data_IF_024023813286
#
_entry.id   IF_024023813286
#
_cell.length_a   1.000
_cell.length_b   1.000
_cell.length_c   1.000
_cell.angle_alpha   90.00
_cell.angle_beta   90.00
_cell.angle_gamma   90.00
#
_symmetry.space_group_name_H-M   'P 1'
#
loop_
_entity.id
_entity.type
_entity.pdbx_description
1 polymer ?
#
# COMPACT_ATOMS: atom_id res chain seq x y z
N UNK A 1 6.26 -3.07 17.01
CA UNK A 1 5.51 -3.72 18.78
C UNK A 1 6.48 -2.88 19.21
N UNK A 2 5.68 -1.76 19.61
CA UNK A 2 6.11 -0.05 20.27
C UNK A 2 6.82 -0.77 21.95
N UNK A 3 5.95 -1.49 22.59
CA UNK A 3 6.40 -1.26 23.93
C UNK A 3 7.26 -2.41 24.54
N UNK A 4 7.83 -3.69 23.84
CA UNK A 4 8.83 -4.81 24.39
C UNK A 4 10.29 -4.37 23.83
N UNK A 5 11.00 -3.17 22.88
CA UNK A 5 11.98 -2.99 22.63
C UNK A 5 12.89 -2.22 24.13
N UNK A 6 11.98 -0.94 24.56
CA UNK A 6 12.49 -0.26 26.09
C UNK A 6 12.78 -1.21 26.39
N UNK A 7 11.98 -2.03 27.40
CA UNK A 7 12.09 -3.27 28.24
C UNK A 7 13.29 -3.74 27.94
N UNK A 8 13.56 -4.48 26.73
CA UNK A 8 14.60 -5.28 26.13
C UNK A 8 16.26 -5.11 26.39
N UNK A 9 16.09 -3.55 25.72
CA UNK A 9 17.33 -3.04 26.19
C UNK A 9 17.68 -2.19 27.52
N UNK A 10 16.82 -2.08 28.32
CA UNK A 10 16.74 -1.99 29.66
C UNK A 10 17.65 -2.96 30.52
N UNK A 11 16.89 -4.36 30.16
CA UNK A 11 16.91 -5.15 30.93
C UNK A 11 18.67 -6.15 30.58
N UNK A 12 18.87 -6.06 29.20
CA UNK A 12 20.15 -6.88 28.26
C UNK A 12 20.90 -5.37 27.61
N UNK A 13 21.90 -4.70 28.64
CA UNK A 13 22.59 -3.48 27.76
C UNK A 13 23.32 -3.56 26.50
N UNK A 14 23.38 -4.88 25.97
CA UNK A 14 24.27 -5.27 25.17
C UNK A 14 23.57 -5.83 23.79
N UNK A 15 22.13 -5.62 23.79
CA UNK A 15 21.24 -6.04 23.31
C UNK A 15 20.69 -4.74 22.38
N UNK A 16 20.96 -4.26 20.98
CA UNK A 16 20.01 -3.17 20.63
C UNK A 16 18.83 -3.93 20.04
N UNK A 17 17.56 -2.93 19.83
CA UNK A 17 16.66 -3.17 19.53
C UNK A 17 15.86 -2.76 18.19
N UNK A 18 15.56 -2.84 17.27
CA UNK A 18 15.65 -2.19 16.18
C UNK A 18 14.24 -2.51 15.40
N UNK A 19 13.09 -1.99 15.35
CA UNK A 19 12.33 -1.83 15.53
C UNK A 19 11.28 -2.23 13.64
N UNK A 20 10.51 -2.91 13.59
CA UNK A 20 10.12 -4.10 12.01
C UNK A 20 9.39 -2.87 11.38
N UNK A 21 10.38 -2.66 9.96
CA UNK A 21 10.64 -1.63 8.97
C UNK A 21 9.29 -2.49 7.88
N UNK A 22 9.29 -4.04 7.99
CA UNK A 22 7.85 -3.84 6.96
C UNK A 22 7.07 -4.16 8.20
N UNK A 23 6.96 -4.01 9.27
CA UNK A 23 5.41 -3.72 10.37
C UNK A 23 5.23 -2.09 10.40
N UNK A 24 6.35 -1.32 10.00
CA UNK A 24 5.93 0.02 10.06
C UNK A 24 5.56 0.38 8.66
N UNK A 25 5.64 -0.36 7.67
CA UNK A 25 5.52 -0.10 6.21
C UNK A 25 3.79 -0.45 6.06
N UNK A 26 3.79 -1.27 6.97
CA UNK A 26 1.87 -2.04 7.37
C UNK A 26 1.33 -1.05 7.59
N UNK A 27 2.01 -0.25 9.07
CA UNK A 27 1.09 0.79 9.60
C UNK A 27 1.04 1.99 8.99
N UNK A 28 2.14 2.74 7.84
CA UNK A 28 2.02 3.62 7.16
C UNK A 28 0.88 3.42 5.85
N UNK A 29 0.77 2.56 5.24
CA UNK A 29 -0.83 1.95 4.83
C UNK A 29 -1.64 1.32 5.35
N UNK A 30 -1.70 1.58 7.03
CA UNK A 30 -3.19 1.53 7.91
C UNK A 30 -3.03 3.38 7.65
N UNK A 31 -2.45 3.63 7.60
CA UNK A 31 -2.69 5.75 7.73
C UNK A 31 -3.01 6.32 6.60
N UNK A 32 -2.51 5.74 5.48
CA UNK A 32 -2.66 6.49 4.47
C UNK A 32 -3.94 5.87 4.14
N UNK A 33 -4.68 4.96 3.94
CA UNK A 33 -5.87 4.15 4.00
C UNK A 33 -7.38 5.12 5.25
N UNK A 34 -6.69 5.91 5.98
CA UNK A 34 -7.59 7.09 6.53
C UNK A 34 -7.74 7.72 6.01
N UNK A 35 -7.13 8.83 4.86
CA UNK A 35 -7.18 9.52 3.73
C UNK A 35 -8.58 9.49 3.31
N UNK A 36 -9.69 10.45 3.07
CA UNK A 36 -10.78 10.26 2.86
C UNK A 36 -11.09 9.85 1.73
N UNK A 37 -10.36 9.82 0.27
CA UNK A 37 -9.63 9.36 -1.05
C UNK A 37 -9.63 8.04 -0.72
N UNK A 38 -9.04 7.81 -0.23
CA UNK A 38 -8.57 6.00 0.06
C UNK A 38 -9.41 5.50 0.53
N UNK A 39 -9.96 5.69 2.26
CA UNK A 39 -10.97 5.12 2.39
C UNK A 39 -12.44 5.20 1.71
N UNK A 40 -12.81 5.89 1.11
CA UNK A 40 -13.90 5.83 0.17
C UNK A 40 -13.46 5.00 -0.80
N UNK A 41 -12.83 5.09 -1.84
CA UNK A 41 -12.27 4.07 -3.19
C UNK A 41 -12.21 2.37 -2.24
N UNK A 42 -11.30 2.38 -0.92
CA UNK A 42 -11.68 1.21 -0.51
C UNK A 42 -13.05 0.85 -0.09
N UNK A 43 -13.79 1.53 0.52
CA UNK A 43 -15.36 0.74 0.71
C UNK A 43 -15.98 0.32 0.07
N UNK A 44 -15.90 1.01 -1.55
CA UNK A 44 -16.73 0.71 -2.56
C UNK A 44 -15.86 -0.46 -3.21
N UNK A 45 -14.77 -0.47 -3.36
CA UNK A 45 -13.80 -1.68 -3.80
C UNK A 45 -14.15 -2.94 -3.39
N UNK A 46 -14.07 -3.00 -1.39
CA UNK A 46 -14.97 -3.85 -0.89
C UNK A 46 -15.88 -4.47 -1.19
N UNK A 47 -17.35 -3.93 -1.62
CA UNK A 47 -18.80 -4.33 -2.04
C UNK A 47 -18.34 -4.90 -3.26
N UNK A 48 -17.52 -4.73 -4.43
CA UNK A 48 -17.42 -4.71 -5.82
C UNK A 48 -16.81 -6.69 -4.97
N UNK A 49 -15.72 -6.57 -4.48
CA UNK A 49 -14.54 -7.92 -3.96
C UNK A 49 -15.84 -8.98 -3.11
N UNK A 50 -16.40 -8.71 -1.79
CA UNK A 50 -17.20 -9.31 -1.37
C UNK A 50 -18.66 -10.04 -2.81
N UNK A 51 -19.29 -9.22 -3.20
CA UNK A 51 -19.95 -9.84 -4.39
C UNK A 51 -19.32 -10.41 -4.94
N UNK A 52 -17.95 -10.26 -5.73
CA UNK A 52 -18.24 -11.63 -6.64
C UNK A 52 -17.28 -12.58 -5.96
N UNK A 53 -16.94 -13.31 -4.50
CA UNK A 53 -16.14 -14.08 -3.80
C UNK A 53 -17.61 -14.64 -3.29
N UNK A 54 -18.61 -14.24 -3.50
CA UNK A 54 -19.72 -14.52 -3.13
C UNK A 54 -20.51 -15.51 -4.19
N UNK A 55 -19.71 -15.28 -5.09
CA UNK A 55 -20.17 -16.01 -6.31
C UNK A 55 -19.09 -17.04 -6.88
N UNK A 56 -19.14 -18.05 -6.97
CA UNK A 56 -18.13 -18.93 -7.01
C UNK A 56 -17.78 -19.20 -8.32
N UNK A 57 -19.01 -19.03 -9.50
CA UNK A 57 -18.87 -18.97 -10.83
C UNK A 57 -18.21 -17.45 -11.49
N UNK A 58 -18.76 -16.36 -11.23
CA UNK A 58 -17.90 -14.80 -11.35
C UNK A 58 -16.55 -15.05 -11.02
N UNK A 59 -16.67 -15.46 -9.28
CA UNK A 59 -15.35 -16.03 -8.81
C UNK A 59 -14.25 -16.35 -10.05
N UNK A 60 -14.62 -17.84 -10.69
CA UNK A 60 -13.75 -18.37 -11.10
C UNK A 60 -13.50 -17.58 -12.59
N UNK A 61 -14.78 -17.12 -13.07
CA UNK A 61 -14.55 -16.43 -14.36
C UNK A 61 -13.10 -15.39 -14.35
N UNK A 62 -13.31 -14.16 -13.30
CA UNK A 62 -12.45 -13.13 -12.95
C UNK A 62 -10.91 -13.69 -12.27
N UNK A 63 -10.68 -15.01 -12.39
CA UNK A 63 -9.52 -15.75 -11.99
C UNK A 63 -9.19 -15.91 -13.12
N UNK A 64 -10.23 -16.73 -14.34
CA UNK A 64 -9.81 -16.84 -15.53
C UNK A 64 -8.94 -15.64 -16.29
N UNK A 65 -9.96 -14.81 -16.42
CA UNK A 65 -9.54 -13.68 -17.18
C UNK A 65 -7.96 -13.11 -16.23
N UNK A 66 -8.02 -12.93 -15.06
CA UNK A 66 -6.99 -12.55 -15.06
C UNK A 66 -5.52 -13.31 -14.82
N UNK A 67 -5.69 -14.48 -14.89
CA UNK A 67 -4.61 -15.39 -15.43
C UNK A 67 -4.12 -15.32 -17.07
N UNK A 68 -5.04 -14.79 -18.02
CA UNK A 68 -4.78 -14.29 -19.21
C UNK A 68 -4.29 -12.60 -19.63
N UNK A 69 -4.29 -12.37 -18.44
CA UNK A 69 -3.52 -11.17 -18.26
C UNK A 69 -2.46 -11.39 -18.31
N UNK A 70 -1.46 -10.19 -19.37
CA UNK A 70 -0.03 -10.33 -18.88
C UNK A 70 0.40 -9.95 -17.72
N UNK A 71 1.36 -10.24 -17.31
CA UNK A 71 1.98 -9.60 -16.23
C UNK A 71 1.86 -8.43 -16.04
N UNK A 72 2.05 -7.45 -16.99
CA UNK A 72 2.43 -6.45 -16.90
C UNK A 72 0.89 -5.43 -16.78
N UNK A 73 -0.12 -5.70 -17.05
CA UNK A 73 -1.91 -5.44 -17.43
C UNK A 73 -2.12 -5.91 -16.20
N UNK A 74 -2.22 -6.27 -14.97
CA UNK A 74 -2.60 -6.88 -13.88
C UNK A 74 -3.32 -5.94 -12.10
N UNK A 75 -2.87 -4.90 -12.90
CA UNK A 75 -3.51 -3.63 -12.46
C UNK A 75 -4.25 -2.97 -12.89
N UNK A 76 -5.48 -3.58 -12.58
CA UNK A 76 -6.44 -2.39 -12.38
C UNK A 76 -8.04 -2.46 -13.52
N UNK A 77 -7.84 -3.76 -13.92
CA UNK A 77 -9.43 -3.29 -15.11
C UNK A 77 -9.93 -4.88 -14.59
N UNK A 78 -11.41 -4.85 -13.99
CA UNK A 78 -12.02 -6.09 -14.29
C UNK A 78 -13.32 -6.19 -15.22
N UNK A 79 -12.58 -6.50 -16.62
CA UNK A 79 -13.73 -6.35 -18.03
C UNK A 79 -14.79 -7.88 -17.70
N UNK A 80 -15.20 -8.11 -16.68
CA UNK A 80 -15.95 -9.69 -16.74
C UNK A 80 -17.17 -9.55 -16.74
N UNK A 81 -17.87 -9.80 -17.17
CA UNK A 81 -19.47 -9.86 -17.99
C UNK A 81 -20.05 -10.21 -16.53
N UNK A 82 -20.94 -8.76 -16.17
CA UNK A 82 -21.84 -9.51 -14.94
C UNK A 82 -22.83 -10.46 -14.94
N UNK A 83 -23.29 -11.30 -14.74
CA UNK A 83 -24.75 -11.96 -15.15
C UNK A 83 -25.56 -10.89 -15.08
N UNK A 84 -26.61 -10.85 -16.13
CA UNK A 84 -27.48 -9.49 -16.12
C UNK A 84 -28.62 -9.81 -15.28
N UNK A 85 -29.22 -11.35 -14.38
CA UNK A 85 -30.22 -10.62 -13.17
C UNK A 85 -30.23 -11.67 -12.47
N UNK A 86 -30.67 -11.58 -11.22
CA UNK A 86 -30.93 -12.72 -10.06
C UNK A 86 -31.82 -12.68 -9.42
N UNK A 87 -32.74 -14.19 -9.46
CA UNK A 87 -34.11 -14.36 -9.17
C UNK A 87 -34.52 -14.05 -7.93
N UNK A 88 -33.20 -13.76 -6.92
CA UNK A 88 -33.60 -13.33 -4.88
C UNK A 88 -33.56 -11.92 -5.36
N UNK A 89 -34.76 -11.71 -4.77
CA UNK A 89 -34.24 -9.75 -4.41
C UNK A 89 -33.29 -9.43 -4.18
N UNK A 90 -32.78 -9.38 -3.09
CA UNK A 90 -31.52 -9.14 -2.05
C UNK A 90 -30.19 -9.41 -3.15
N UNK A 91 -29.95 -10.45 -4.03
CA UNK A 91 -28.78 -10.77 -5.04
C UNK A 91 -29.07 -9.63 -6.04
N UNK A 92 -30.50 -9.15 -6.48
CA UNK A 92 -30.56 -8.09 -7.49
C UNK A 92 -29.45 -6.88 -7.03
N UNK A 93 -30.66 -6.35 -5.67
CA UNK A 93 -30.14 -4.99 -5.09
C UNK A 93 -28.57 -5.12 -4.97
N UNK A 94 -27.84 -6.08 -4.36
CA UNK A 94 -26.57 -6.11 -4.75
C UNK A 94 -25.53 -6.01 -5.79
N UNK A 95 -26.20 -6.61 -7.00
CA UNK A 95 -26.11 -6.59 -8.13
C UNK A 95 -26.10 -5.22 -8.73
N UNK A 96 -27.12 -4.37 -8.41
CA UNK A 96 -27.92 -2.89 -9.18
C UNK A 96 -26.65 -2.34 -8.34
N UNK A 97 -26.18 -2.14 -7.09
CA UNK A 97 -25.42 -1.53 -6.33
C UNK A 97 -23.98 -1.41 -6.76
N UNK A 98 -23.75 -2.84 -7.31
CA UNK A 98 -21.85 -3.16 -7.59
C UNK A 98 -21.97 -2.42 -9.11
N UNK A 99 -23.24 -2.93 -9.79
CA UNK A 99 -23.24 -2.00 -11.04
C UNK A 99 -23.16 -0.61 -11.34
N UNK A 100 -23.69 0.34 -9.96
CA UNK A 100 -22.97 1.19 -10.26
C UNK A 100 -22.26 1.82 -10.17
N UNK A 101 -21.10 1.27 -9.20
CA UNK A 101 -20.02 1.67 -9.00
C UNK A 101 -19.35 0.86 -10.19
N UNK A 102 -19.43 -0.09 -10.53
CA UNK A 102 -18.39 -0.51 -12.01
C UNK A 102 -18.98 0.48 -13.14
N UNK A 103 -20.11 0.91 -13.14
CA UNK A 103 -19.72 1.92 -14.47
C UNK A 103 -19.54 3.36 -13.84
N UNK A 104 -19.59 3.27 -12.63
CA UNK A 104 -18.92 4.84 -12.72
C UNK A 104 -17.34 5.28 -12.71
N UNK A 105 -17.39 5.71 -13.70
CA UNK A 105 -16.22 6.45 -14.24
C UNK A 105 -15.13 7.18 -13.33
N UNK A 106 -15.70 7.90 -12.54
CA UNK A 106 -15.11 8.84 -11.42
C UNK A 106 -14.42 8.04 -10.74
N UNK A 107 -15.28 6.76 -9.89
CA UNK A 107 -14.20 5.85 -8.98
C UNK A 107 -13.34 5.31 -9.68
N UNK A 108 -13.10 4.75 -11.23
CA UNK A 108 -11.99 4.09 -11.87
C UNK A 108 -10.83 5.06 -12.06
N UNK A 109 -11.06 5.95 -12.18
CA UNK A 109 -9.83 7.48 -11.99
C UNK A 109 -9.39 7.73 -10.83
N UNK A 110 -9.94 7.22 -9.77
CA UNK A 110 -9.81 7.30 -8.40
C UNK A 110 -9.23 6.49 -7.90
N UNK A 111 -9.81 5.50 -8.03
CA UNK A 111 -8.83 3.51 -8.08
C UNK A 111 -7.53 3.87 -8.37
N UNK A 112 -7.75 4.30 -10.17
CA UNK A 112 -6.36 4.23 -10.81
C UNK A 112 -5.00 5.20 -9.92
N UNK A 113 -5.80 6.38 -9.47
CA UNK A 113 -4.82 7.15 -8.30
C UNK A 113 -4.27 6.54 -6.97
N UNK A 114 -4.99 5.89 -6.49
CA UNK A 114 -5.15 5.49 -4.83
C UNK A 114 -4.12 4.35 -5.24
N UNK A 115 -4.27 3.14 -6.61
CA UNK A 115 -3.24 2.29 -6.76
C UNK A 115 -1.50 3.23 -7.12
N UNK A 116 -1.97 4.53 -8.08
CA UNK A 116 -0.40 4.67 -8.03
C UNK A 116 0.07 4.69 -6.67
N UNK A 117 -0.85 5.78 -5.88
CA UNK A 117 0.21 6.06 -4.76
C UNK A 117 0.42 4.92 -3.44
N UNK A 118 -0.23 4.03 -3.75
CA UNK A 118 0.46 2.81 -2.69
C UNK A 118 1.00 2.40 -3.24
N UNK A 119 1.48 2.29 -4.87
CA UNK A 119 2.04 1.33 -5.31
C UNK A 119 4.08 1.81 -5.05
N UNK A 120 4.44 2.77 -4.55
CA UNK A 120 5.84 3.01 -3.69
C UNK A 120 6.01 2.10 -2.05
N UNK A 121 4.71 2.74 -1.54
CA UNK A 121 5.01 2.25 0.04
C UNK A 121 4.56 0.00 -0.88
N UNK A 122 3.50 -0.56 -0.90
CA UNK A 122 3.77 -1.92 -1.09
C UNK A 122 4.85 -2.61 -1.83
N UNK A 123 5.54 -1.59 -2.72
CA UNK A 123 7.38 -1.86 -3.28
C UNK A 123 8.33 -1.81 -2.68
N UNK A 124 8.55 -0.74 -1.32
CA UNK A 124 9.46 -0.97 -0.26
C UNK A 124 8.54 -2.10 0.81
N UNK A 125 7.49 -2.09 1.20
CA UNK A 125 7.27 -3.16 2.13
C UNK A 125 7.81 -4.60 1.37
N UNK A 126 7.39 -4.60 -0.29
CA UNK A 126 8.32 -6.13 -0.61
C UNK A 126 9.75 -6.39 -0.24
N UNK A 127 10.53 -5.33 -0.49
CA UNK A 127 11.76 -5.02 -0.82
C UNK A 127 11.93 -5.55 1.09
N UNK A 128 11.62 -4.82 2.21
CA UNK A 128 11.85 -5.24 3.64
C UNK A 128 11.32 -6.23 4.07
N UNK A 129 10.46 -7.06 3.60
CA UNK A 129 9.76 -8.32 3.98
C UNK A 129 11.18 -9.49 3.93
N UNK A 130 11.72 -9.18 2.47
CA UNK A 130 12.88 -10.03 1.76
C UNK A 130 13.55 -11.29 3.28
N UNK A 131 14.21 -11.75 2.75
CA UNK A 131 15.46 -12.36 3.94
C UNK A 131 16.88 -11.92 3.28
N UNK A 132 16.93 -10.86 1.73
CA UNK A 132 18.12 -10.17 2.14
C UNK A 132 18.07 -8.76 2.40
N UNK A 133 17.30 -8.50 3.61
CA UNK A 133 16.73 -7.19 3.77
C UNK A 133 17.89 -6.92 4.93
N UNK A 134 19.08 -6.45 4.70
CA UNK A 134 19.81 -5.72 5.40
C UNK A 134 19.38 -4.83 6.01
N UNK A 135 20.18 -4.13 7.64
CA UNK A 135 19.42 -2.85 8.09
C UNK A 135 19.96 -1.60 7.44
N UNK A 136 20.60 -1.45 6.65
CA UNK A 136 21.39 -0.33 5.43
C UNK A 136 20.04 -0.26 4.47
N UNK A 137 19.33 -1.24 3.91
CA UNK A 137 18.76 -1.47 3.29
C UNK A 137 17.16 -0.43 3.51
N UNK A 138 16.89 -0.57 5.30
CA UNK A 138 15.53 0.23 5.68
C UNK A 138 15.85 1.51 5.32
N UNK A 139 16.81 2.36 5.56
CA UNK A 139 16.92 4.31 5.48
C UNK A 139 17.08 4.24 3.77
N UNK A 140 18.05 3.47 3.14
CA UNK A 140 17.74 3.28 1.70
C UNK A 140 16.50 3.33 1.25
N UNK A 141 15.71 2.36 1.41
CA UNK A 141 13.71 2.31 0.97
C UNK A 141 13.52 3.37 1.55
N UNK A 142 13.31 3.99 3.07
CA UNK A 142 13.01 5.55 3.53
C UNK A 142 13.12 6.74 2.51
N UNK A 143 14.64 6.62 1.75
CA UNK A 143 14.60 7.75 1.37
C UNK A 143 14.44 7.82 0.19
N UNK A 144 14.04 6.37 -0.68
CA UNK A 144 13.56 6.32 -1.94
C UNK A 144 12.19 6.27 -2.16
N UNK A 145 11.21 5.92 -0.80
CA UNK A 145 9.61 6.59 -0.63
C UNK A 145 9.62 7.47 -0.30
N UNK A 146 9.98 8.54 0.30
CA UNK A 146 9.72 9.72 0.51
C UNK A 146 10.25 10.58 -0.51
N UNK A 147 11.28 10.51 -1.71
CA UNK A 147 11.68 10.52 -3.34
C UNK A 147 10.83 10.25 -3.78
N UNK A 148 9.68 9.65 -3.57
CA UNK A 148 9.37 9.04 -4.72
C UNK A 148 8.51 10.38 -5.88
N UNK A 149 8.54 9.86 -7.15
CA UNK A 149 8.24 10.34 -8.28
C UNK A 149 6.58 10.77 -7.91
N UNK A 150 5.97 9.80 -7.50
CA UNK A 150 4.51 9.60 -7.22
C UNK A 150 3.48 10.58 -5.77
N UNK A 151 4.70 10.91 -5.14
CA UNK A 151 4.95 12.01 -4.27
C UNK A 151 5.31 13.41 -4.09
N UNK A 152 6.11 13.51 -5.22
CA UNK A 152 7.11 14.59 -5.31
C UNK A 152 6.74 15.55 -6.66
N UNK A 153 5.92 14.83 -7.45
CA UNK A 153 5.37 15.38 -8.84
C UNK A 153 4.13 15.46 -8.82
N UNK A 154 3.56 16.38 -9.26
CA UNK A 154 2.02 16.72 -9.67
C UNK A 154 1.17 15.72 -9.90
N UNK A 155 0.10 15.29 -9.58
CA UNK A 155 -0.83 14.29 -10.39
C UNK A 155 -1.66 15.27 -10.56
N UNK A 156 -2.01 15.56 -12.21
CA UNK A 156 -3.58 16.29 -12.51
C UNK A 156 -4.55 16.24 -12.03
N UNK A 157 -5.01 14.49 -11.66
CA UNK A 157 -5.82 14.22 -11.25
C UNK A 157 -5.99 14.69 -9.72
N UNK A 158 -5.31 15.14 -8.87
CA UNK A 158 -5.07 15.88 -8.09
C UNK A 158 -4.78 16.88 -7.50
N UNK A 159 -4.41 17.75 -8.46
CA UNK A 159 -4.49 19.41 -8.84
C UNK A 159 -5.62 20.02 -7.91
N UNK A 160 -4.88 20.90 -6.37
CA UNK A 160 -5.15 21.13 -5.71
C UNK A 160 -5.55 20.51 -4.14
N UNK A 161 -4.93 18.83 -4.23
CA UNK A 161 -5.54 18.63 -3.11
C UNK A 161 -4.12 18.36 -1.90
N UNK A 162 -4.03 18.41 -0.64
CA UNK A 162 -3.43 18.19 0.20
C UNK A 162 -2.52 16.17 -0.18
N UNK A 163 -3.32 15.29 -0.23
CA UNK A 163 -3.02 14.10 -0.94
C UNK A 163 -1.73 13.83 -0.38
N UNK A 164 -0.70 14.23 -1.46
CA UNK A 164 0.51 13.56 -1.83
C UNK A 164 1.20 14.42 -0.43
N UNK A 165 1.02 15.84 -0.05
CA UNK A 165 1.83 15.97 1.11
C UNK A 165 1.33 15.53 2.33
N UNK A 166 -0.07 15.12 2.37
CA UNK A 166 -0.31 14.42 3.62
C UNK A 166 0.41 13.16 3.73
N UNK A 167 0.97 12.04 2.39
CA UNK A 167 0.98 11.22 2.66
C UNK A 167 3.24 11.45 2.72
N UNK A 168 3.65 12.35 2.58
CA UNK A 168 4.62 12.61 2.52
C UNK A 168 5.13 12.86 3.87
N UNK A 169 4.04 13.09 4.69
CA UNK A 169 3.70 14.17 6.13
C UNK A 169 4.32 12.55 6.95
N UNK A 170 3.10 11.90 6.54
CA UNK A 170 3.07 10.58 7.20
C UNK A 170 4.03 9.38 6.72
N UNK A 171 4.96 9.76 5.62
CA UNK A 171 6.06 9.31 5.46
C UNK A 171 7.08 9.39 6.85
N UNK A 172 7.44 10.62 7.10
CA UNK A 172 8.29 11.69 7.70
C UNK A 172 8.02 11.05 8.94
N UNK A 173 6.89 11.38 9.87
CA UNK A 173 6.39 10.77 11.17
C UNK A 173 6.64 9.15 10.99
N UNK A 174 6.49 8.36 10.12
CA UNK A 174 6.99 6.90 10.32
C UNK A 174 8.44 6.62 10.45
N UNK A 175 9.43 7.59 10.07
CA UNK A 175 10.88 7.65 9.64
C UNK A 175 11.11 7.73 11.36
N UNK A 176 10.72 8.77 11.86
CA UNK A 176 10.64 9.05 13.06
C UNK A 176 10.87 8.21 14.38
N UNK A 177 9.63 7.87 14.14
CA UNK A 177 9.35 6.35 14.30
C UNK A 177 9.69 5.20 14.84
N UNK A 178 10.62 4.55 13.93
CA UNK A 178 11.20 3.10 13.08
C UNK A 178 12.54 3.99 13.70
N UNK A 179 12.87 5.05 13.65
CA UNK A 179 14.31 5.14 14.15
C UNK A 179 15.05 4.72 15.48
N UNK A 180 15.79 3.83 15.67
CA UNK A 180 16.03 3.13 17.14
C UNK A 180 16.93 4.59 17.65
N UNK A 181 16.96 4.70 18.73
CA UNK A 181 17.80 5.80 19.95
C UNK A 181 19.23 5.39 19.55
N UNK A 182 19.75 4.20 19.29
CA UNK A 182 21.11 3.90 19.08
C UNK A 182 21.09 3.92 17.92
N UNK A 183 20.50 4.70 16.89
CA UNK A 183 20.79 4.95 15.23
C UNK A 183 21.29 4.10 14.37
N UNK A 184 21.48 2.73 14.77
CA UNK A 184 21.89 1.83 14.15
C UNK A 184 21.38 1.71 12.63
N UNK A 185 20.45 1.73 12.58
CA UNK A 185 20.29 2.20 10.73
C UNK A 185 20.64 3.03 10.11
N UNK A 186 20.67 4.41 10.57
CA UNK A 186 21.86 4.88 10.23
C UNK A 186 23.18 4.76 10.17
N UNK A 187 23.82 4.09 10.74
CA UNK A 187 24.90 3.91 10.99
C UNK A 187 25.00 2.53 9.87
N UNK A 188 24.49 1.91 10.07
CA UNK A 188 24.54 0.67 8.97
C UNK A 188 24.61 0.95 7.47
N UNK A 189 23.86 2.16 7.60
CA UNK A 189 23.64 2.95 6.18
C UNK A 189 24.81 3.62 5.67
N UNK A 190 25.20 4.06 6.44
CA UNK A 190 26.65 4.88 6.17
C UNK A 190 27.93 3.92 5.80
N UNK A 191 27.77 2.77 6.61
CA UNK A 191 29.09 1.93 6.40
C UNK A 191 28.22 1.01 5.28
N UNK A 192 27.85 0.89 4.47
CA UNK A 192 27.43 -0.03 3.52
C UNK A 192 27.88 0.57 1.83
N UNK A 193 28.82 0.16 1.89
CA UNK A 193 29.73 1.07 0.46
C UNK A 193 28.79 0.43 -1.05
N UNK A 194 27.66 -0.40 -0.94
CA UNK A 194 26.46 -0.64 -1.86
C UNK A 194 25.51 0.20 -1.61
N UNK A 195 25.55 1.87 -1.18
CA UNK A 195 24.80 2.82 -1.04
C UNK A 195 25.58 4.26 -0.92
N UNK A 196 26.95 3.76 -1.59
CA UNK A 196 27.46 4.86 -1.68
C UNK A 196 26.88 6.35 -2.82
N UNK A 197 27.13 7.34 -2.88
CA UNK A 197 26.63 8.48 -3.42
C UNK A 197 27.20 8.72 -4.78
N UNK A 198 28.23 7.42 -4.97
CA UNK A 198 29.60 8.07 -5.59
C UNK A 198 29.58 6.93 -6.96
N UNK A 199 28.05 6.50 -7.14
CA UNK A 199 28.38 5.84 -8.14
C UNK A 199 26.86 6.30 -9.29
#
# INVERSE_FOLDING_TARGET
MKKAGRPVEAKHPNVVFNRCSAHAMNLLLKDIFKIKLFGDVLKKAIKIVKFVRARHLLLDQVRRYRRQLQKARKAGELAVPLMKHYTDKESQVKLDEVQGIVNDKQFWIKAKVVVRLTKPVTRALAVLETDACSNSMVLHEFLRLYRAPEYTEGIAALAGSSVQDEIRKLIASRWDFIRPPSDSTTVAYLLDPSKDIFN
#
